data_IF_717848181950
#
_entry.id   IF_717848181950
#
_cell.length_a   1.000
_cell.length_b   1.000
_cell.length_c   1.000
_cell.angle_alpha   90.00
_cell.angle_beta   90.00
_cell.angle_gamma   90.00
#
_symmetry.space_group_name_H-M   'P 1'
#
loop_
_entity.id
_entity.type
_entity.pdbx_description
1 polymer ?
#
# COMPACT_ATOMS: atom_id res chain seq x y z
N UNK A 1 19.91 5.30 -1.63
CA UNK A 1 18.89 5.59 -0.21
C UNK A 1 17.27 5.23 -0.67
N UNK A 2 16.92 4.78 0.47
CA UNK A 2 15.85 4.10 0.26
C UNK A 2 14.88 5.18 0.41
N UNK A 3 13.22 4.70 -0.20
CA UNK A 3 12.44 5.54 -0.30
C UNK A 3 12.05 5.85 1.32
N UNK A 4 11.12 4.99 1.72
CA UNK A 4 11.22 5.17 3.36
C UNK A 4 11.70 3.52 4.10
N UNK A 5 11.95 3.68 5.48
CA UNK A 5 12.07 3.15 6.29
C UNK A 5 10.79 2.68 7.37
N UNK A 6 10.15 1.74 7.75
CA UNK A 6 9.14 1.86 8.77
C UNK A 6 7.94 1.43 7.95
N UNK A 7 6.94 2.24 8.85
CA UNK A 7 5.29 1.80 7.58
C UNK A 7 4.85 3.07 6.93
N UNK A 8 4.55 2.54 5.90
CA UNK A 8 3.58 3.52 4.74
C UNK A 8 2.36 3.21 4.67
N UNK A 9 1.36 3.93 4.89
CA UNK A 9 -0.37 3.62 5.20
C UNK A 9 -0.66 3.53 3.63
N UNK A 10 -0.96 2.50 3.06
CA UNK A 10 -2.56 2.59 2.38
C UNK A 10 -3.75 2.90 1.96
N UNK A 11 -3.12 4.31 2.47
CA UNK A 11 -4.07 5.52 2.59
C UNK A 11 -5.55 4.97 1.92
N UNK A 12 -7.16 5.08 2.71
CA UNK A 12 -8.62 5.07 2.50
C UNK A 12 -8.53 6.27 1.26
N UNK A 13 -9.83 6.53 0.54
CA UNK A 13 -10.26 7.67 -0.35
C UNK A 13 -11.02 7.54 0.37
N UNK A 14 -11.59 9.00 1.19
CA UNK A 14 -12.67 9.33 1.58
C UNK A 14 -13.86 9.86 0.67
N UNK A 15 -15.12 9.63 0.72
CA UNK A 15 -16.18 9.78 -0.48
C UNK A 15 -17.30 10.37 0.63
N UNK A 16 -18.17 11.47 -0.45
CA UNK A 16 -19.27 11.74 0.18
C UNK A 16 -19.96 11.43 0.05
N UNK A 17 -21.46 10.92 0.32
CA UNK A 17 -22.80 10.61 -0.06
C UNK A 17 -22.68 10.23 -1.53
N UNK A 18 -22.35 11.16 -2.57
CA UNK A 18 -22.91 11.19 -3.71
C UNK A 18 -21.39 10.55 -4.48
N UNK A 19 -20.91 9.61 -3.58
CA UNK A 19 -19.51 8.92 -4.11
C UNK A 19 -18.53 9.56 -4.97
N UNK A 20 -18.36 11.39 -4.26
CA UNK A 20 -17.28 12.10 -4.91
C UNK A 20 -15.98 12.15 -3.88
N UNK A 21 -14.85 12.06 -4.48
CA UNK A 21 -13.92 11.97 -2.83
C UNK A 21 -14.21 13.75 -2.30
N UNK A 22 -13.86 13.20 -1.04
CA UNK A 22 -13.92 14.41 -0.53
C UNK A 22 -12.96 14.73 0.35
N UNK A 23 -12.35 15.68 -0.28
CA UNK A 23 -11.16 16.33 -0.17
C UNK A 23 -10.32 16.70 1.52
N UNK A 24 -11.74 17.44 1.97
CA UNK A 24 -11.28 17.92 3.07
C UNK A 24 -11.30 17.43 4.32
N UNK A 25 -11.89 15.63 4.27
CA UNK A 25 -11.43 14.63 4.85
C UNK A 25 -10.29 14.15 4.55
N UNK A 26 -9.83 13.79 3.39
CA UNK A 26 -8.34 13.51 2.98
C UNK A 26 -7.67 14.19 3.21
N UNK A 27 -7.88 15.54 4.00
CA UNK A 27 -6.82 16.18 3.95
C UNK A 27 -6.73 15.58 5.79
N UNK A 28 -7.48 16.02 6.59
CA UNK A 28 -7.60 15.23 8.20
C UNK A 28 -7.14 14.34 7.86
N UNK A 29 -7.25 12.99 7.32
CA UNK A 29 -6.75 11.81 7.06
C UNK A 29 -5.11 12.00 7.12
N UNK A 30 -4.67 12.64 5.97
CA UNK A 30 -3.43 12.65 5.84
C UNK A 30 -2.82 13.65 7.09
N UNK A 31 -2.90 14.65 8.16
CA UNK A 31 -2.62 15.11 8.72
C UNK A 31 -2.70 14.36 9.66
N UNK A 32 -3.73 13.29 10.20
CA UNK A 32 -3.76 12.47 11.64
C UNK A 32 -2.71 11.19 11.04
N UNK A 33 -2.56 10.72 9.85
CA UNK A 33 -1.30 9.69 9.88
C UNK A 33 0.08 10.02 10.04
N UNK A 34 0.37 11.43 10.04
CA UNK A 34 1.43 12.25 9.76
C UNK A 34 1.99 12.96 11.43
N UNK A 35 0.81 12.72 11.92
CA UNK A 35 0.75 13.26 13.29
C UNK A 35 0.98 11.85 14.10
N UNK A 36 0.74 10.85 13.40
CA UNK A 36 1.04 9.42 14.56
C UNK A 36 1.87 8.64 13.46
N UNK A 37 2.95 9.29 13.34
CA UNK A 37 4.13 8.86 13.27
C UNK A 37 4.32 7.89 11.85
N UNK A 38 3.17 7.91 10.36
CA UNK A 38 3.41 7.31 9.27
C UNK A 38 4.91 8.07 8.68
N UNK A 39 5.16 6.73 8.08
CA UNK A 39 6.63 7.09 7.35
C UNK A 39 6.76 7.72 5.88
N UNK A 40 5.70 6.73 5.30
CA UNK A 40 4.87 7.19 3.90
C UNK A 40 3.91 6.94 3.54
N UNK A 41 2.93 7.77 2.50
CA UNK A 41 1.99 8.18 2.07
C UNK A 41 1.78 7.50 0.82
N UNK A 42 0.84 6.05 0.77
CA UNK A 42 0.39 5.81 -0.34
C UNK A 42 -0.83 5.99 -0.85
N UNK A 43 -0.29 6.81 -2.18
CA UNK A 43 -2.24 7.82 -2.65
C UNK A 43 -2.42 6.39 -3.58
N UNK A 44 -3.76 6.41 -3.68
CA UNK A 44 -4.34 5.76 -4.65
C UNK A 44 -3.82 3.98 -4.83
N UNK A 45 -3.47 3.63 -3.64
CA UNK A 45 -3.71 2.30 -4.13
C UNK A 45 -5.01 1.43 -4.32
N UNK A 46 -4.77 0.14 -3.89
CA UNK A 46 -6.14 -0.69 -3.83
C UNK A 46 -6.95 -0.31 -2.62
N UNK A 47 -6.47 0.00 -1.81
CA UNK A 47 -7.38 0.50 -0.41
C UNK A 47 -7.62 2.04 -0.71
N UNK A 48 -7.01 2.87 -1.27
CA UNK A 48 -7.50 4.23 -1.91
C UNK A 48 -8.65 4.01 -2.95
N UNK A 49 -9.28 2.43 -3.32
CA UNK A 49 -10.71 2.58 -4.21
C UNK A 49 -9.88 3.10 -5.86
N UNK A 50 -8.49 2.98 -6.39
CA UNK A 50 -8.03 4.04 -7.46
C UNK A 50 -9.10 2.99 -8.63
N UNK A 51 -9.05 1.98 -8.36
CA UNK A 51 -9.53 1.22 -9.69
C UNK A 51 -11.41 1.67 -10.01
N UNK A 52 -12.35 2.53 -9.67
CA UNK A 52 -13.48 2.85 -9.39
C UNK A 52 -13.28 4.13 -9.83
N UNK A 53 -11.83 5.00 -9.83
CA UNK A 53 -11.87 6.23 -9.75
C UNK A 53 -11.77 6.87 -11.69
N UNK A 54 -12.24 7.68 -11.91
CA UNK A 54 -11.50 8.47 -13.49
C UNK A 54 -10.29 8.28 -13.34
N UNK A 55 -9.54 8.53 -14.71
CA UNK A 55 -8.25 9.05 -14.62
C UNK A 55 -8.15 10.36 -14.02
N UNK A 56 -8.85 11.36 -14.43
CA UNK A 56 -8.73 12.76 -14.12
C UNK A 56 -8.71 12.69 -12.44
N UNK A 57 -9.89 12.13 -12.01
CA UNK A 57 -10.23 11.81 -10.57
C UNK A 57 -8.82 11.86 -9.67
N UNK A 58 -8.46 10.22 -10.16
CA UNK A 58 -7.59 9.31 -9.81
C UNK A 58 -5.99 10.59 -9.80
N UNK A 59 -5.91 11.52 -10.54
CA UNK A 59 -4.84 11.93 -10.73
C UNK A 59 -4.79 13.72 -10.33
N UNK A 60 -6.18 13.77 -9.97
CA UNK A 60 -6.40 14.80 -9.57
C UNK A 60 -6.32 14.60 -7.97
N UNK A 61 -6.52 13.66 -7.22
CA UNK A 61 -5.95 13.09 -6.08
C UNK A 61 -4.72 12.81 -5.50
N UNK A 62 -3.90 12.30 -6.25
CA UNK A 62 -2.91 11.97 -6.56
C UNK A 62 -2.15 13.68 -6.07
N UNK A 63 -2.37 14.40 -6.82
CA UNK A 63 -1.84 15.92 -6.56
C UNK A 63 -2.13 17.03 -5.31
N UNK A 64 -3.22 16.18 -4.97
CA UNK A 64 -3.68 16.92 -3.90
C UNK A 64 -3.59 16.53 -2.89
N UNK A 65 -2.82 14.99 -2.59
CA UNK A 65 -1.85 14.67 -1.57
C UNK A 65 -0.32 14.53 -1.60
N UNK A 66 0.09 15.05 -2.91
CA UNK A 66 1.35 15.84 -2.97
C UNK A 66 1.32 16.90 -2.51
N UNK A 67 0.51 18.02 -2.78
CA UNK A 67 0.50 19.30 -2.72
C UNK A 67 0.41 19.02 -0.93
N UNK A 68 -0.85 18.46 -0.09
CA UNK A 68 -0.96 18.77 1.07
C UNK A 68 0.10 18.10 2.30
N UNK A 69 0.50 17.10 1.45
CA UNK A 69 2.14 16.38 2.33
C UNK A 69 3.06 17.27 2.07
N UNK A 70 3.25 18.18 1.39
CA UNK A 70 4.39 19.30 0.86
C UNK A 70 5.72 18.55 1.60
N UNK A 71 6.04 17.33 1.04
CA UNK A 71 7.50 16.81 1.58
C UNK A 71 7.49 16.18 2.87
N UNK A 72 6.76 16.49 3.74
CA UNK A 72 6.94 16.20 5.31
C UNK A 72 7.09 14.72 5.61
N UNK A 73 6.91 13.93 4.76
CA UNK A 73 6.88 12.54 4.64
C UNK A 73 7.07 12.26 2.92
N UNK A 74 7.61 10.96 2.55
CA UNK A 74 7.21 10.40 0.76
C UNK A 74 6.01 10.30 0.46
N UNK A 75 5.66 10.61 -0.46
CA UNK A 75 4.38 10.70 -1.42
C UNK A 75 4.98 9.38 -2.31
N UNK A 76 3.60 8.07 -2.07
CA UNK A 76 3.81 7.05 -3.44
C UNK A 76 2.96 7.28 -4.21
N UNK A 77 2.57 7.39 -5.21
CA UNK A 77 1.66 7.16 -6.09
C UNK A 77 1.01 5.86 -6.32
N UNK A 78 -0.25 5.50 -6.54
CA UNK A 78 -0.28 4.35 -7.08
C UNK A 78 -0.86 4.90 -8.64
N UNK A 79 -0.12 4.26 -9.43
CA UNK A 79 -0.14 4.20 -11.06
C UNK A 79 -0.43 3.39 -11.82
N UNK A 80 0.09 1.90 -11.12
CA UNK A 80 -0.22 0.51 -12.31
C UNK A 80 -1.53 0.76 -12.80
N UNK A 81 -1.50 -0.10 -13.63
CA UNK A 81 -2.92 -0.96 -15.04
C UNK A 81 -2.64 -1.52 -15.69
N UNK A 82 -3.62 -2.76 -15.99
CA UNK A 82 -3.47 -3.83 -16.88
C UNK A 82 -2.96 -3.16 -18.47
N UNK A 83 -3.15 -2.23 -18.55
CA UNK A 83 -2.75 -1.83 -19.69
C UNK A 83 -1.51 -0.67 -19.80
N UNK A 84 -1.00 -0.84 -20.89
CA UNK A 84 0.35 -0.47 -20.62
C UNK A 84 0.56 1.13 -20.64
N UNK A 85 0.03 1.50 -21.47
CA UNK A 85 0.18 2.95 -22.73
C UNK A 85 -0.76 3.78 -20.77
N UNK A 86 -2.17 2.97 -20.27
CA UNK A 86 -2.36 4.11 -19.16
C UNK A 86 -1.58 4.14 -18.03
N UNK A 87 -0.56 2.70 -17.95
CA UNK A 87 0.26 3.14 -16.93
C UNK A 87 1.25 4.24 -17.07
N UNK A 88 1.45 4.32 -18.43
CA UNK A 88 2.71 5.24 -18.62
C UNK A 88 1.82 6.85 -18.04
N UNK A 89 1.23 6.68 -18.73
CA UNK A 89 0.43 8.22 -19.06
C UNK A 89 -0.03 8.45 -17.35
N UNK A 90 -0.83 7.59 -16.53
CA UNK A 90 -0.64 7.97 -15.19
C UNK A 90 0.60 8.22 -14.63
N UNK A 91 1.83 7.42 -14.81
CA UNK A 91 3.26 7.17 -13.97
C UNK A 91 3.76 8.81 -14.04
N UNK A 92 3.19 9.49 -15.45
CA UNK A 92 4.31 10.50 -16.04
C UNK A 92 3.54 12.19 -15.64
N UNK A 93 2.67 11.83 -15.32
CA UNK A 93 1.66 12.98 -14.86
C UNK A 93 2.04 13.02 -13.34
N UNK A 94 1.77 11.71 -12.42
CA UNK A 94 2.27 11.71 -10.89
C UNK A 94 3.88 12.30 -11.31
N UNK A 95 4.40 11.49 -11.51
CA UNK A 95 5.91 12.48 -11.42
C UNK A 95 5.61 13.85 -11.82
N UNK A 96 5.12 14.21 -12.11
CA UNK A 96 4.99 15.91 -13.06
C UNK A 96 4.72 16.35 -12.04
N UNK A 97 4.02 15.89 -10.71
CA UNK A 97 3.26 16.07 -9.98
C UNK A 97 4.30 16.04 -8.74
N UNK A 98 5.31 15.67 -8.47
CA UNK A 98 6.11 15.54 -7.49
C UNK A 98 6.46 14.44 -6.82
N UNK A 99 5.86 13.05 -7.33
CA UNK A 99 5.65 11.72 -6.55
C UNK A 99 6.59 11.58 -6.22
N UNK A 100 7.28 11.35 -4.97
CA UNK A 100 8.44 11.00 -4.46
C UNK A 100 9.08 8.99 -4.92
N UNK A 101 8.25 8.45 -5.43
CA UNK A 101 8.04 7.27 -5.79
C UNK A 101 6.15 6.42 -6.87
N UNK A 102 6.77 5.35 -7.05
CA UNK A 102 5.52 5.06 -8.02
C UNK A 102 5.51 3.65 -7.33
N UNK A 103 3.91 3.13 -7.00
CA UNK A 103 3.08 1.67 -6.58
C UNK A 103 3.25 1.38 -7.96
N UNK A 104 3.36 0.34 -8.72
CA UNK A 104 2.86 -0.06 -9.67
C UNK A 104 2.55 -1.76 -9.71
N UNK A 105 1.22 -2.03 -9.37
CA UNK A 105 0.31 -3.22 -9.30
C UNK A 105 0.80 -3.74 -10.58
N UNK A 106 1.38 -5.28 -10.94
CA UNK A 106 1.64 -6.54 -11.87
C UNK A 106 -0.43 -6.00 -12.57
N UNK A 107 0.00 -6.39 -14.08
CA UNK A 107 -1.32 -6.11 -14.91
C UNK A 107 -2.24 -6.96 -14.37
N UNK A 108 -3.46 -6.88 -14.43
CA UNK A 108 -4.36 -7.31 -12.90
C UNK A 108 -5.14 -7.92 -14.56
N UNK A 109 -6.03 -9.23 -14.70
CA UNK A 109 -6.91 -9.77 -15.67
C UNK A 109 -6.45 -10.09 -16.32
N UNK A 110 -5.70 -9.74 -17.66
CA UNK A 110 -5.18 -10.03 -18.79
C UNK A 110 -3.77 -10.93 -18.97
N UNK A 111 -3.23 -11.40 -17.26
CA UNK A 111 -2.54 -12.37 -17.08
C UNK A 111 -1.23 -12.36 -18.01
N UNK A 112 -0.29 -11.43 -18.19
CA UNK A 112 0.27 -10.65 -18.62
C UNK A 112 1.49 -12.38 -18.51
N UNK A 113 2.42 -12.38 -19.47
CA UNK A 113 3.66 -13.38 -18.96
C UNK A 113 5.00 -12.84 -18.51
N UNK A 114 5.71 -13.61 -17.93
CA UNK A 114 7.27 -13.02 -17.28
C UNK A 114 7.65 -12.04 -18.17
N UNK A 115 8.06 -12.68 -19.60
CA UNK A 115 8.65 -12.06 -20.86
C UNK A 115 7.68 -10.39 -20.51
N UNK A 116 6.16 -10.53 -21.18
CA UNK A 116 5.11 -9.47 -20.87
C UNK A 116 5.56 -8.21 -19.73
N UNK A 117 5.83 -9.08 -18.80
CA UNK A 117 6.18 -7.79 -17.44
C UNK A 117 7.48 -7.54 -17.37
N UNK A 118 8.37 -8.19 -17.80
CA UNK A 118 9.66 -7.37 -18.21
C UNK A 118 9.26 -6.08 -18.93
N UNK A 119 8.99 -6.51 -20.22
CA UNK A 119 8.66 -5.24 -21.17
C UNK A 119 7.81 -4.65 -20.69
N UNK A 120 6.76 -4.65 -19.78
CA UNK A 120 5.64 -3.55 -19.24
C UNK A 120 6.46 -2.85 -18.35
N UNK A 121 7.36 -3.43 -17.30
CA UNK A 121 7.67 -2.50 -16.50
C UNK A 121 8.75 -2.07 -17.20
N UNK A 122 9.80 -2.34 -18.02
CA UNK A 122 10.55 -1.50 -18.46
C UNK A 122 9.94 -0.37 -19.39
N UNK A 123 8.97 -0.39 -19.83
CA UNK A 123 8.00 1.01 -20.82
C UNK A 123 7.74 1.99 -19.94
N UNK A 124 7.19 1.46 -18.52
CA UNK A 124 6.89 2.46 -17.85
C UNK A 124 8.18 3.20 -17.29
N UNK A 125 9.15 2.65 -16.64
CA UNK A 125 10.37 2.79 -16.49
C UNK A 125 11.44 3.84 -17.21
N UNK A 126 11.36 3.50 -18.31
CA UNK A 126 11.62 4.39 -19.64
C UNK A 126 10.98 5.77 -19.61
N UNK A 127 9.58 6.09 -19.37
CA UNK A 127 8.83 7.29 -19.43
C UNK A 127 9.15 7.67 -18.60
N UNK A 128 9.45 7.55 -17.31
CA UNK A 128 9.52 8.39 -15.77
C UNK A 128 11.09 7.76 -14.98
N UNK A 129 12.27 8.34 -16.22
CA UNK A 129 13.51 7.55 -15.35
C UNK A 129 13.90 8.40 -14.37
N UNK A 130 13.17 9.40 -14.03
CA UNK A 130 14.23 9.89 -12.64
C UNK A 130 13.09 9.47 -11.53
N UNK A 131 11.97 9.16 -11.80
CA UNK A 131 11.40 8.69 -10.19
C UNK A 131 11.51 7.00 -10.28
N UNK A 132 11.22 6.57 -9.11
CA UNK A 132 11.51 5.43 -8.36
C UNK A 132 10.44 4.70 -8.28
N UNK A 133 10.51 3.24 -9.28
CA UNK A 133 9.43 2.40 -9.13
C UNK A 133 10.01 0.88 -8.05
N UNK A 134 8.23 1.31 -7.06
CA UNK A 134 8.35 -0.03 -6.28
C UNK A 134 6.96 -1.35 -6.97
N UNK A 135 7.55 -2.00 -7.72
CA UNK A 135 6.65 -3.17 -8.34
C UNK A 135 5.62 -3.82 -6.81
N UNK A 136 4.30 -3.54 -7.45
CA UNK A 136 3.10 -4.60 -6.44
C UNK A 136 2.85 -5.88 -6.90
N UNK A 137 3.11 -6.73 -6.27
CA UNK A 137 2.74 -8.65 -6.43
C UNK A 137 1.57 -8.79 -5.22
N UNK A 138 0.17 -8.87 -5.64
CA UNK A 138 -0.72 -9.50 -4.90
C UNK A 138 -1.37 -10.56 -6.28
N UNK A 139 -0.75 -11.55 -6.08
CA UNK A 139 -1.60 -12.54 -7.20
C UNK A 139 -3.27 -12.73 -6.70
N UNK A 140 -3.59 -12.90 -5.72
CA UNK A 140 -4.87 -13.07 -4.94
C UNK A 140 -5.49 -12.39 -5.60
N UNK A 141 -5.17 -11.12 -6.34
CA UNK A 141 -6.04 -9.95 -6.94
C UNK A 141 -6.15 -9.89 -7.84
N UNK A 142 -4.64 -9.97 -9.02
CA UNK A 142 -4.31 -9.58 -10.04
C UNK A 142 -4.20 -11.03 -10.72
N UNK A 143 -4.73 -12.10 -10.13
CA UNK A 143 -4.39 -13.47 -10.90
C UNK A 143 -3.00 -13.55 -11.74
N UNK A 144 -2.08 -12.30 -11.25
CA UNK A 144 -0.80 -12.51 -12.37
C UNK A 144 0.19 -12.36 -11.08
N UNK A 145 1.55 -13.56 -10.92
CA UNK A 145 2.57 -13.44 -10.08
C UNK A 145 3.65 -13.27 -10.69
N UNK A 146 4.36 -12.26 -10.42
CA UNK A 146 5.65 -12.15 -11.13
C UNK A 146 6.75 -12.71 -9.80
N UNK A 147 7.62 -13.42 -10.84
CA UNK A 147 8.25 -14.87 -10.68
C UNK A 147 9.81 -13.87 -9.60
N UNK A 148 10.17 -14.67 -8.90
CA UNK A 148 11.47 -14.32 -8.34
C UNK A 148 12.97 -13.48 -9.27
N UNK A 149 13.02 -14.50 -10.26
CA UNK A 149 13.88 -13.84 -11.70
C UNK A 149 13.20 -13.08 -12.13
N UNK A 150 12.14 -12.81 -12.92
CA UNK A 150 11.75 -11.58 -13.35
C UNK A 150 11.77 -10.48 -12.17
N UNK A 151 11.46 -10.46 -10.98
CA UNK A 151 12.03 -9.13 -10.19
C UNK A 151 13.44 -9.02 -10.34
N UNK A 152 14.26 -9.82 -9.90
CA UNK A 152 15.71 -9.97 -9.82
C UNK A 152 16.15 -9.21 -11.45
N UNK A 153 15.44 -9.41 -12.32
CA UNK A 153 15.93 -8.58 -13.69
C UNK A 153 15.48 -7.55 -13.64
N UNK A 154 14.24 -7.13 -13.35
CA UNK A 154 13.35 -5.77 -13.58
C UNK A 154 14.93 -4.92 -12.55
N UNK A 155 15.07 -5.47 -11.18
CA UNK A 155 15.80 -4.48 -10.33
C UNK A 155 17.22 -4.34 -10.67
N UNK A 156 17.99 -5.08 -11.51
CA UNK A 156 19.43 -5.21 -11.98
C UNK A 156 19.56 -4.54 -13.18
N UNK A 157 18.60 -4.30 -13.70
CA UNK A 157 18.75 -3.82 -15.67
C UNK A 157 18.16 -2.81 -15.73
N UNK A 158 17.33 -1.86 -14.63
CA UNK A 158 16.60 -1.05 -14.88
C UNK A 158 16.46 -0.26 -13.95
N UNK A 159 17.11 1.04 -13.76
CA UNK A 159 17.80 1.83 -12.74
C UNK A 159 16.99 2.12 -11.85
N UNK A 160 15.56 2.66 -12.22
CA UNK A 160 14.45 3.34 -11.56
C UNK A 160 13.65 2.63 -10.98
N UNK A 161 13.64 0.78 -11.07
CA UNK A 161 13.24 -0.05 -10.70
C UNK A 161 13.83 -0.44 -9.35
N UNK A 162 13.32 -0.20 -7.98
CA UNK A 162 14.36 -0.10 -7.13
C UNK A 162 13.49 -0.99 -6.01
N UNK A 163 12.58 -1.32 -5.82
CA UNK A 163 11.56 -1.90 -4.97
C UNK A 163 10.25 -3.32 -5.33
N UNK A 164 9.87 -4.34 -4.10
CA UNK A 164 8.88 -4.42 -4.44
C UNK A 164 8.18 -4.40 -3.35
N UNK A 165 6.49 -4.17 -3.25
CA UNK A 165 5.45 -4.59 -2.11
C UNK A 165 5.22 -6.05 -2.94
N UNK A 166 5.42 -6.92 -1.71
CA UNK A 166 5.26 -8.47 -1.37
C UNK A 166 4.30 -8.95 -0.74
N UNK A 167 3.15 -8.81 -1.52
CA UNK A 167 1.67 -9.26 -0.65
C UNK A 167 1.32 -10.94 -1.64
N UNK A 168 2.17 -12.03 -1.52
CA UNK A 168 1.75 -13.19 -2.51
C UNK A 168 1.62 -14.12 -1.37
N UNK A 169 1.73 -13.72 0.17
CA UNK A 169 1.53 -14.57 1.11
C UNK A 169 2.51 -15.54 1.21
N UNK A 170 3.08 -16.18 -0.11
CA UNK A 170 4.55 -16.92 0.00
C UNK A 170 6.00 -16.59 0.33
N UNK A 171 5.90 -16.78 1.53
CA UNK A 171 7.69 -16.42 2.29
C UNK A 171 8.58 -17.12 1.56
N UNK A 172 8.55 -18.22 1.06
CA UNK A 172 9.48 -19.02 0.20
C UNK A 172 9.94 -18.18 -0.99
N UNK A 173 8.61 -17.83 -1.91
CA UNK A 173 8.77 -17.20 -3.48
C UNK A 173 9.67 -15.41 -2.80
N UNK A 174 9.15 -14.97 -1.80
CA UNK A 174 10.23 -13.68 -1.44
C UNK A 174 11.04 -14.16 -0.86
N UNK A 175 11.60 -15.11 -0.17
CA UNK A 175 12.87 -15.14 0.21
C UNK A 175 13.92 -16.05 -1.07
N UNK A 176 13.70 -16.08 -2.03
CA UNK A 176 13.87 -16.97 -3.11
C UNK A 176 14.37 -15.46 -4.24
N UNK A 177 12.91 -14.51 -4.13
CA UNK A 177 13.29 -13.05 -4.66
C UNK A 177 14.59 -12.77 -4.36
N UNK A 178 14.56 -12.25 -2.86
CA UNK A 178 15.69 -11.45 -1.97
C UNK A 178 16.77 -12.12 -2.51
N UNK A 179 17.17 -13.92 -2.28
CA UNK A 179 18.40 -14.29 -2.84
C UNK A 179 18.63 -14.01 -3.89
N UNK A 180 17.96 -13.55 -5.19
CA UNK A 180 18.86 -13.35 -6.75
C UNK A 180 18.53 -11.89 -7.16
N UNK A 181 18.03 -10.62 -6.16
CA UNK A 181 17.81 -9.89 -6.11
C UNK A 181 19.24 -9.23 -5.21
N UNK A 182 19.32 -9.34 -4.53
CA UNK A 182 20.18 -9.08 -3.32
C UNK A 182 19.95 -7.68 -2.86
N UNK A 183 21.28 -7.20 -2.36
CA UNK A 183 21.02 -5.50 -2.38
C UNK A 183 20.60 -4.60 -3.20
N UNK A 184 19.83 -4.62 -4.45
CA UNK A 184 19.33 -3.68 -5.17
C UNK A 184 17.98 -3.62 -4.53
N UNK A 185 17.58 -4.70 -3.62
CA UNK A 185 16.00 -4.69 -3.74
C UNK A 185 15.73 -3.78 -2.62
N UNK A 186 14.68 -2.88 -2.60
CA UNK A 186 14.31 -2.17 -1.57
C UNK A 186 12.71 -2.90 -1.26
N UNK A 187 12.45 -4.36 -0.39
CA UNK A 187 11.51 -4.71 -0.36
C UNK A 187 10.86 -4.41 1.06
N UNK A 188 9.37 -4.62 0.47
CA UNK A 188 8.38 -4.47 1.62
C UNK A 188 7.47 -5.23 1.76
N UNK A 189 6.87 -5.52 3.10
CA UNK A 189 5.50 -6.40 3.02
C UNK A 189 4.31 -5.67 2.51
N UNK A 190 3.65 -6.22 2.01
CA UNK A 190 2.29 -5.75 1.65
C UNK A 190 1.55 -6.69 2.56
N UNK A 191 1.33 -7.47 2.98
CA UNK A 191 0.31 -7.99 4.40
C UNK A 191 0.88 -7.50 5.73
N UNK A 192 -0.40 -7.05 6.59
CA UNK A 192 -0.25 -6.55 7.82
C UNK A 192 0.66 -8.32 9.09
N UNK A 193 0.31 -9.26 8.45
CA UNK A 193 0.51 -10.11 8.93
C UNK A 193 1.77 -11.05 9.25
N UNK A 194 2.66 -10.36 7.67
CA UNK A 194 3.90 -10.69 7.26
C UNK A 194 5.02 -9.47 7.54
N UNK A 195 4.82 -9.04 8.64
CA UNK A 195 5.69 -7.44 8.51
C UNK A 195 7.02 -8.13 9.13
N UNK A 196 7.41 -9.17 9.87
CA UNK A 196 8.04 -9.37 10.93
C UNK A 196 9.05 -10.34 10.26
N UNK A 197 8.43 -11.81 9.56
CA UNK A 197 8.99 -12.51 8.32
C UNK A 197 9.45 -11.49 7.26
N UNK A 198 9.32 -10.61 6.98
CA UNK A 198 9.62 -9.84 6.02
C UNK A 198 10.86 -8.72 6.09
N UNK A 199 10.62 -8.45 7.21
CA UNK A 199 11.82 -7.47 7.67
C UNK A 199 13.08 -8.70 8.47
N UNK A 200 12.96 -9.69 8.67
CA UNK A 200 13.71 -10.62 8.72
C UNK A 200 14.74 -11.22 7.24
N UNK A 201 14.16 -10.65 6.68
CA UNK A 201 14.40 -11.22 5.15
C UNK A 201 15.29 -10.22 4.57
N UNK A 202 15.36 -8.59 5.70
CA UNK A 202 16.44 -7.94 5.11
C UNK A 202 14.92 -6.57 4.47
N UNK A 203 13.61 -6.76 4.84
CA UNK A 203 12.76 -6.00 4.13
C UNK A 203 12.86 -4.73 5.29
N UNK A 204 12.40 -3.37 4.52
CA UNK A 204 12.48 -1.86 5.15
C UNK A 204 10.87 -1.52 5.79
N UNK A 205 10.12 -2.28 5.33
CA UNK A 205 9.18 -1.83 6.39
C UNK A 205 8.17 -2.39 5.81
N UNK A 206 6.52 -1.66 5.77
CA UNK A 206 5.24 -2.41 5.42
C UNK A 206 4.49 -1.54 4.63
N UNK A 207 4.15 -1.51 4.07
CA UNK A 207 2.78 -0.88 2.92
C UNK A 207 1.35 -1.41 3.31
N UNK A 208 1.06 -0.65 4.33
CA UNK A 208 0.07 -1.30 5.41
C UNK A 208 -1.00 -0.85 5.27
N UNK A 209 -2.12 -1.80 5.77
CA UNK A 209 -3.67 -1.67 5.55
C UNK A 209 -4.26 -0.92 7.45
N UNK A 210 -3.61 -1.89 8.12
CA UNK A 210 -3.76 -2.16 9.59
C UNK A 210 -3.15 -0.26 10.03
N UNK A 211 -2.41 0.43 9.09
CA UNK A 211 -2.00 1.99 9.61
C UNK A 211 -2.83 3.17 9.18
N UNK A 212 -3.88 2.50 8.53
CA UNK A 212 -5.12 3.57 8.40
C UNK A 212 -5.93 4.11 10.10
N UNK A 213 -5.64 2.81 10.85
CA UNK A 213 -6.49 2.65 12.23
C UNK A 213 -5.72 2.88 13.44
N UNK A 214 -4.44 2.61 13.04
CA UNK A 214 -3.26 2.23 14.09
C UNK A 214 -1.56 2.78 13.45
N UNK A 215 -1.87 3.75 13.08
CA UNK A 215 -0.26 4.02 12.14
C UNK A 215 0.65 4.01 13.49
N UNK A 216 0.71 4.47 14.23
CA UNK A 216 1.70 4.87 15.12
C UNK A 216 2.22 3.13 15.91
N UNK A 217 1.19 1.99 16.47
CA UNK A 217 1.57 1.06 16.74
C UNK A 217 2.05 0.21 15.49
N UNK A 218 1.63 0.69 14.13
CA UNK A 218 2.30 -0.09 12.83
C UNK A 218 4.03 0.39 12.69
N UNK A 219 4.20 1.71 12.62
CA UNK A 219 5.67 2.38 12.91
C UNK A 219 6.69 1.75 13.67
N UNK A 220 5.93 1.52 15.00
CA UNK A 220 6.42 0.99 16.38
C UNK A 220 6.91 -0.19 16.38
N UNK A 221 6.06 -1.34 15.24
CA UNK A 221 6.47 -2.38 15.23
C UNK A 221 7.44 -2.59 14.17
N UNK A 222 7.74 -2.37 13.21
CA UNK A 222 9.20 -1.92 12.37
C UNK A 222 9.97 -1.45 12.73
N UNK A 223 10.01 0.09 13.42
CA UNK A 223 10.98 0.88 14.13
C UNK A 223 11.64 -0.18 15.23
N UNK A 224 11.39 -0.61 16.27
CA UNK A 224 11.66 -1.88 17.55
C UNK A 224 12.51 -3.11 17.03
N UNK A 225 12.33 -3.54 15.74
CA UNK A 225 12.55 -5.01 15.05
C UNK A 225 14.00 -4.12 14.41
N UNK A 226 13.74 -2.73 13.84
CA UNK A 226 15.39 -2.39 12.92
C UNK A 226 16.14 -1.59 14.07
N UNK A 227 15.63 -1.77 15.52
CA UNK A 227 16.65 -1.47 16.42
C UNK A 227 16.90 -2.49 17.18
N UNK A 228 16.58 -3.89 17.24
CA UNK A 228 16.56 -5.06 17.70
C UNK A 228 16.16 -5.77 18.72
N UNK A 229 14.98 -5.10 19.53
CA UNK A 229 14.09 -5.32 19.97
C UNK A 229 12.91 -5.81 19.03
N UNK A 230 13.43 -7.27 19.10
CA UNK A 230 12.55 -7.92 17.95
C UNK A 230 11.66 -8.82 18.98
N UNK A 231 11.74 -8.89 20.10
CA UNK A 231 10.81 -9.34 21.17
C UNK A 231 9.52 -8.59 21.09
N UNK A 232 9.90 -7.18 21.73
CA UNK A 232 8.78 -5.88 21.48
C UNK A 232 7.87 -5.72 19.69
N UNK A 233 9.04 -5.91 18.77
CA UNK A 233 8.22 -6.05 17.36
C UNK A 233 7.10 -7.36 17.24
N UNK A 234 8.06 -8.57 17.91
CA UNK A 234 7.08 -9.51 17.60
C UNK A 234 5.69 -9.29 18.99
N UNK A 235 5.78 -8.89 19.67
CA UNK A 235 4.35 -8.78 20.51
C UNK A 235 3.16 -7.87 19.92
N UNK A 236 4.01 -6.91 19.24
CA UNK A 236 3.14 -6.02 18.41
C UNK A 236 2.54 -6.76 17.45
N UNK A 237 3.13 -7.00 16.58
CA UNK A 237 2.83 -7.99 15.54
C UNK A 237 1.76 -9.29 15.83
N UNK A 238 1.76 -9.73 17.02
CA UNK A 238 1.20 -10.96 17.67
C UNK A 238 -0.53 -10.11 18.47
N UNK A 239 -0.33 -9.34 18.95
CA UNK A 239 -1.13 -8.37 19.39
C UNK A 239 -2.04 -8.05 18.56
N UNK A 240 -1.80 -7.72 17.34
CA UNK A 240 -2.36 -6.59 16.17
C UNK A 240 -3.25 -8.48 14.97
N UNK A 241 -2.71 -9.21 15.20
CA UNK A 241 -3.59 -10.22 14.41
C UNK A 241 -4.99 -10.55 14.64
N UNK A 242 -5.53 -10.38 15.52
CA UNK A 242 -7.00 -10.69 15.78
C UNK A 242 -7.30 -9.32 14.76
N UNK A 243 -7.35 -7.97 14.69
CA UNK A 243 -7.32 -6.91 14.19
C UNK A 243 -7.28 -6.88 13.01
N UNK A 244 -5.66 -7.28 12.65
CA UNK A 244 -5.76 -7.82 11.28
C UNK A 244 -6.40 -8.81 10.23
N UNK A 245 -6.96 -9.55 10.91
CA UNK A 245 -8.05 -10.55 10.26
C UNK A 245 -9.53 -9.76 10.26
N UNK A 246 -9.86 -8.90 11.15
CA UNK A 246 -11.04 -8.44 11.30
C UNK A 246 -11.07 -7.22 10.31
N UNK A 247 -9.64 -6.64 9.58
CA UNK A 247 -9.78 -5.62 8.51
C UNK A 247 -9.71 -6.72 7.49
N UNK A 248 -9.76 -7.62 7.10
CA UNK A 248 -9.16 -8.40 6.23
C UNK A 248 -10.39 -9.78 5.84
N UNK A 249 -11.59 -9.41 6.54
CA UNK A 249 -12.98 -11.06 6.52
C UNK A 249 -13.73 -10.47 5.52
N UNK A 250 -13.29 -9.02 5.12
CA UNK A 250 -14.60 -9.01 3.73
C UNK A 250 -13.19 -8.41 2.91
N UNK A 251 -13.07 -8.05 1.39
CA UNK A 251 -12.55 -7.34 0.64
C UNK A 251 -12.12 -6.14 1.19
N UNK A 252 -11.13 -5.64 1.20
CA UNK A 252 -10.36 -4.69 1.73
C UNK A 252 -10.47 -3.23 0.34
N UNK A 253 -11.35 -2.21 1.04
CA UNK A 253 -11.34 -1.92 1.60
C UNK A 253 -12.29 -1.47 2.46
N UNK A 254 -13.14 -2.44 2.39
CA UNK A 254 -14.53 -2.54 3.12
C UNK A 254 -14.66 -2.67 4.62
N UNK A 255 -13.49 -3.53 5.35
CA UNK A 255 -13.50 -3.12 6.78
C UNK A 255 -12.39 -2.13 7.14
N UNK A 256 -11.67 -1.93 6.32
CA UNK A 256 -10.76 -0.62 7.32
C UNK A 256 -11.63 0.66 6.54
N UNK A 257 -12.58 0.74 5.65
CA UNK A 257 -13.39 1.98 5.80
C UNK A 257 -14.58 2.14 6.97
N UNK A 258 -15.16 0.81 6.91
CA UNK A 258 -15.97 1.03 8.22
C UNK A 258 -15.52 1.09 9.40
N UNK A 259 -14.18 0.77 9.81
CA UNK A 259 -13.31 0.90 11.12
C UNK A 259 -12.74 2.18 10.74
N UNK A 260 -12.72 3.01 10.46
CA UNK A 260 -12.56 4.81 9.96
C UNK A 260 -14.01 5.33 11.05
N UNK A 261 -14.94 4.58 10.08
CA UNK A 261 -16.17 5.13 10.67
C UNK A 261 -16.77 5.03 11.94
N UNK A 262 -16.37 4.05 12.01
CA UNK A 262 -16.41 3.58 13.46
C UNK A 262 -15.53 4.28 14.80
N UNK A 263 -14.42 4.44 14.18
CA UNK A 263 -13.70 5.62 15.25
C UNK A 263 -14.04 6.73 14.88
N UNK A 264 -15.55 7.43 14.48
CA UNK A 264 -15.58 9.12 14.29
C UNK A 264 -15.17 9.68 12.61
N UNK A 265 -14.38 9.01 12.17
CA UNK A 265 -13.72 9.88 11.04
C UNK A 265 -14.32 10.12 9.58
N UNK A 266 -15.57 9.34 9.49
CA UNK A 266 -16.36 9.82 8.95
C UNK A 266 -15.71 9.75 7.39
N UNK A 267 -15.15 8.76 7.09
CA UNK A 267 -14.71 8.80 5.88
C UNK A 267 -15.83 8.50 4.73
N UNK A 268 -17.10 8.42 5.04
CA UNK A 268 -18.25 7.90 4.09
C UNK A 268 -18.12 6.75 2.98
N UNK A 269 -18.77 6.26 2.80
CA UNK A 269 -19.47 5.40 2.26
C UNK A 269 -18.37 4.70 0.91
N UNK A 270 -18.67 3.26 0.46
CA UNK A 270 -18.02 2.43 -0.37
C UNK A 270 -18.80 2.80 -2.16
N UNK A 271 -17.82 2.87 -3.05
CA UNK A 271 -17.94 3.28 -4.61
C UNK A 271 -17.97 1.71 -4.60
N UNK A 272 -19.71 1.55 -5.55
CA UNK A 272 -19.89 0.41 -6.35
C UNK A 272 -18.58 -0.21 -7.05
N UNK A 273 -18.14 -1.37 -7.84
CA UNK A 273 -19.32 -2.23 -6.90
C UNK A 273 -18.79 -3.28 -5.50
N UNK A 274 -17.93 -2.50 -4.61
CA UNK A 274 -18.19 -2.56 -3.15
C UNK A 274 -19.24 -1.90 -2.44
N UNK A 275 -19.60 -2.68 -1.37
CA UNK A 275 -20.74 -2.41 -0.88
C UNK A 275 -20.34 -2.19 1.01
N UNK A 276 -21.80 -1.66 1.62
CA UNK A 276 -21.68 -1.34 3.22
C UNK A 276 -21.11 -3.06 3.65
N UNK A 277 -20.25 -3.28 4.66
CA UNK A 277 -19.86 -4.33 5.49
C UNK A 277 -21.23 -5.26 5.68
N UNK A 278 -21.11 -6.51 5.84
CA UNK A 278 -21.88 -7.60 6.78
C UNK A 278 -22.24 -7.21 7.87
N UNK A 279 -23.03 -7.09 8.62
CA UNK A 279 -23.61 -6.47 10.27
C UNK A 279 -22.64 -7.43 11.12
N UNK A 280 -22.65 -9.02 10.46
CA UNK A 280 -22.09 -9.63 11.84
C UNK A 280 -20.24 -9.82 12.01
N UNK A 281 -19.76 -8.88 10.32
CA UNK A 281 -18.43 -9.10 10.26
C UNK A 281 -17.84 -7.41 10.95
N UNK A 282 -18.69 -6.42 10.93
CA UNK A 282 -19.10 -5.38 11.47
C UNK A 282 -18.83 -5.19 12.83
N UNK A 283 -19.78 -6.07 13.84
CA UNK A 283 -19.70 -6.27 15.57
C UNK A 283 -18.20 -6.94 15.71
N UNK A 284 -17.79 -7.90 14.62
CA UNK A 284 -16.89 -8.83 14.78
C UNK A 284 -15.38 -7.70 14.51
N UNK A 285 -15.47 -6.97 13.54
CA UNK A 285 -14.49 -5.49 13.75
C UNK A 285 -14.71 -5.07 14.59
N UNK A 286 -15.90 -4.70 15.30
CA UNK A 286 -16.01 -3.49 16.24
C UNK A 286 -15.33 -4.33 17.44
N UNK A 287 -15.21 -5.28 17.64
CA UNK A 287 -14.72 -5.92 18.86
C UNK A 287 -13.18 -6.20 18.92
N UNK A 288 -12.62 -6.35 17.63
CA UNK A 288 -11.53 -6.82 17.22
C UNK A 288 -10.57 -4.59 17.52
N UNK A 289 -11.30 -3.63 17.23
CA UNK A 289 -10.84 -2.58 17.33
C UNK A 289 -10.89 -2.03 18.84
N UNK A 290 -11.71 -2.10 19.94
CA UNK A 290 -11.66 -2.31 21.65
C UNK A 290 -10.61 -3.36 21.92
N UNK A 291 -10.54 -4.65 21.40
CA UNK A 291 -9.74 -5.20 22.03
C UNK A 291 -8.61 -4.97 21.48
N UNK A 292 -7.77 -4.13 20.54
CA UNK A 292 -6.57 -3.97 20.29
C UNK A 292 -6.85 -2.62 21.07
N UNK A 293 -7.33 -1.84 21.61
CA UNK A 293 -7.72 -0.76 22.18
C UNK A 293 -7.79 0.97 21.71
N UNK A 294 -8.34 0.44 20.26
CA UNK A 294 -8.64 1.65 19.81
C UNK A 294 -10.17 2.28 20.13
N UNK A 295 -10.71 2.94 20.30
CA UNK A 295 -11.64 3.87 20.88
C UNK A 295 -12.57 4.26 19.77
N UNK A 296 -13.69 3.65 19.80
CA UNK A 296 -14.75 4.20 19.00
C UNK A 296 -15.50 5.50 19.26
N UNK A 297 -16.63 5.67 18.45
CA UNK A 297 -17.22 7.36 18.38
C UNK A 297 -18.46 6.63 19.19
#
# INVERSE_FOLDING_TARGET
MAIFKGEGVAIVTPMYEDGKVNYDKLEELLEFQIANSTDAIIICGTTGESSTMTHGEHLKTIKFAIDKVNKRVPVIAGTGSNCTETAIMMSKEAASYGADALLVVTPYYNKATQKGLIAHYTAIANAVPETPIIMYNVPSRTGCNIQPATVATLVKNVKNIVGLKAASGDLSQIAKTVSLAGADLELYSGNDDQVLPILSLGGLGVISVLSNVAPKETHDMVMKFMEGDTAGAAKIQIDAIPLINALFCEVNPIPVKTALNLMGMNVGPLRMPLCEMEESNKETLKKALQDFGIKLA
#
